data_IF_406778284498
#
_entry.id   IF_406778284498
#
_cell.length_a   1.000
_cell.length_b   1.000
_cell.length_c   1.000
_cell.angle_alpha   90.00
_cell.angle_beta   90.00
_cell.angle_gamma   90.00
#
_symmetry.space_group_name_H-M   'P 1'
#
loop_
_entity.id
_entity.type
_entity.pdbx_description
1 polymer ?
#
# COMPACT_ATOMS: atom_id res chain seq x y z
N UNK A 1 -28.14 18.97 17.12
CA UNK A 1 -27.01 18.11 15.93
C UNK A 1 -25.33 18.58 16.49
N UNK A 2 -24.51 17.45 16.72
CA UNK A 2 -23.30 17.54 17.24
C UNK A 2 -22.29 18.10 15.89
N UNK A 3 -21.98 20.11 16.66
CA UNK A 3 -20.85 20.76 15.74
C UNK A 3 -19.61 20.40 15.87
N UNK A 4 -19.03 20.23 14.86
CA UNK A 4 -17.29 19.94 14.69
C UNK A 4 -16.70 21.17 14.06
N UNK A 5 -15.02 21.09 14.94
CA UNK A 5 -14.65 21.54 13.66
C UNK A 5 -13.41 21.08 13.29
N UNK A 6 -13.16 20.95 11.84
CA UNK A 6 -12.28 20.25 11.10
C UNK A 6 -10.49 21.17 10.42
N UNK A 7 -9.89 20.50 10.56
CA UNK A 7 -8.45 20.36 10.73
C UNK A 7 -7.86 20.04 9.75
N UNK A 8 -7.20 20.60 8.53
CA UNK A 8 -6.20 19.72 7.43
C UNK A 8 -5.00 20.28 7.74
N UNK A 9 -4.26 19.23 7.34
CA UNK A 9 -2.54 18.74 7.19
C UNK A 9 -2.34 18.66 6.35
N UNK A 10 -0.97 19.21 6.04
CA UNK A 10 -0.21 17.99 4.69
C UNK A 10 0.33 17.03 5.41
N UNK A 11 0.09 15.85 4.88
CA UNK A 11 0.65 14.18 5.42
C UNK A 11 2.22 14.64 5.09
N UNK A 12 2.78 13.34 6.26
CA UNK A 12 4.11 13.69 6.40
C UNK A 12 4.54 12.80 4.79
N UNK A 13 5.43 13.69 4.18
CA UNK A 13 6.14 13.26 3.18
C UNK A 13 7.64 12.06 2.93
N UNK A 14 8.02 12.67 4.52
CA UNK A 14 9.85 11.95 4.58
C UNK A 14 9.31 11.24 5.94
N UNK A 15 9.82 10.53 5.73
CA UNK A 15 10.03 9.64 7.48
C UNK A 15 11.05 9.59 8.57
N UNK A 16 10.91 10.39 9.56
CA UNK A 16 11.28 10.82 10.78
C UNK A 16 12.00 9.56 11.14
N UNK A 17 13.69 9.65 11.34
CA UNK A 17 14.68 8.31 12.23
C UNK A 17 14.02 8.87 14.17
N UNK A 18 13.65 7.41 14.58
CA UNK A 18 14.05 7.45 16.31
C UNK A 18 14.96 6.11 16.16
N UNK A 19 15.01 5.81 17.50
CA UNK A 19 16.33 5.02 18.15
C UNK A 19 14.86 3.38 18.02
N UNK A 20 15.78 2.68 16.96
CA UNK A 20 15.13 1.20 16.65
C UNK A 20 14.57 1.37 15.27
N UNK A 21 14.37 2.28 14.70
CA UNK A 21 13.76 2.56 13.39
C UNK A 21 15.00 2.80 12.34
N UNK A 22 14.96 1.58 11.92
CA UNK A 22 15.90 1.61 11.07
C UNK A 22 15.85 1.38 9.47
N UNK A 23 14.35 0.98 8.81
CA UNK A 23 14.22 1.25 7.51
C UNK A 23 13.41 2.44 7.34
N UNK A 24 13.60 2.55 5.94
CA UNK A 24 12.69 3.48 4.94
C UNK A 24 11.41 3.43 5.62
N UNK A 25 10.60 2.48 5.37
CA UNK A 25 9.16 2.23 5.52
C UNK A 25 9.01 2.39 6.74
N UNK A 26 9.63 1.94 7.91
CA UNK A 26 9.27 2.32 9.72
C UNK A 26 9.84 3.74 9.92
N UNK A 27 10.24 4.31 9.08
CA UNK A 27 10.60 6.00 9.83
C UNK A 27 8.97 6.53 8.76
N UNK A 28 8.82 6.33 7.74
CA UNK A 28 7.74 6.79 6.96
C UNK A 28 6.45 6.46 8.09
N UNK A 29 6.12 5.28 8.59
CA UNK A 29 5.54 4.82 9.68
C UNK A 29 5.91 5.77 11.00
N UNK A 30 6.50 5.92 11.54
CA UNK A 30 7.02 6.70 12.66
C UNK A 30 6.73 8.01 12.29
N UNK A 31 6.60 8.30 11.10
CA UNK A 31 5.95 9.95 10.97
C UNK A 31 5.09 9.91 10.72
N UNK A 32 4.01 9.36 10.28
CA UNK A 32 2.46 9.29 10.59
C UNK A 32 1.99 8.84 11.76
N UNK A 33 3.02 8.03 12.62
CA UNK A 33 2.05 8.00 13.79
C UNK A 33 2.43 8.99 14.90
N UNK A 34 3.48 9.89 14.72
CA UNK A 34 3.98 10.88 15.45
C UNK A 34 2.91 12.15 15.28
N UNK A 35 2.46 12.66 14.12
CA UNK A 35 1.62 13.33 13.60
C UNK A 35 0.15 12.82 14.39
N UNK A 36 -0.20 11.94 14.00
CA UNK A 36 -1.70 11.53 14.29
C UNK A 36 -1.79 11.48 15.99
N UNK A 37 -0.46 11.17 16.82
CA UNK A 37 -0.25 11.31 18.15
C UNK A 37 -0.72 12.69 18.66
N UNK A 38 0.05 13.37 18.27
CA UNK A 38 0.19 14.74 18.35
C UNK A 38 -1.30 15.62 17.86
N UNK A 39 -1.84 15.14 16.83
CA UNK A 39 -3.37 15.70 16.73
C UNK A 39 -3.67 15.28 18.07
N UNK A 40 -3.51 13.16 18.22
CA UNK A 40 -4.68 13.22 19.24
C UNK A 40 -4.53 13.96 20.45
N UNK A 41 -3.08 14.22 21.05
CA UNK A 41 -2.68 15.03 22.20
C UNK A 41 -3.66 16.25 21.97
N UNK A 42 -3.81 16.95 21.03
CA UNK A 42 -4.61 18.57 20.75
C UNK A 42 -6.20 17.83 20.65
N UNK A 43 -6.67 16.52 21.43
CA UNK A 43 -7.99 16.47 21.27
C UNK A 43 -8.57 16.79 19.78
N UNK A 44 -7.98 16.28 18.47
CA UNK A 44 -8.09 16.27 17.11
C UNK A 44 -8.49 14.77 16.96
N UNK A 45 -9.43 13.97 16.45
CA UNK A 45 -10.23 12.74 15.94
C UNK A 45 -9.31 12.58 14.23
N UNK A 46 -8.53 11.83 14.05
CA UNK A 46 -8.12 11.60 12.59
C UNK A 46 -9.68 10.71 12.13
N UNK A 47 -9.72 11.52 10.37
CA UNK A 47 -10.60 11.17 9.82
C UNK A 47 -10.29 10.39 8.50
N UNK A 48 -9.54 10.74 7.98
CA UNK A 48 -9.13 10.26 6.35
C UNK A 48 -7.66 11.27 6.32
N UNK A 49 -6.71 10.27 5.30
CA UNK A 49 -5.86 10.95 4.05
C UNK A 49 -6.85 10.99 2.86
N UNK A 50 -6.04 12.45 2.32
CA UNK A 50 -6.52 12.23 0.48
C UNK A 50 -5.64 13.26 -0.32
N UNK A 51 -5.83 12.72 -1.72
CA UNK A 51 -5.14 13.25 -2.75
C UNK A 51 -5.82 14.38 -3.33
N UNK A 52 -5.33 15.50 -3.35
CA UNK A 52 -5.88 17.00 -3.96
C UNK A 52 -5.61 17.54 -4.97
N UNK A 53 -5.68 17.82 -6.41
CA UNK A 53 -5.19 18.59 -6.92
C UNK A 53 -4.84 20.31 -6.31
N UNK A 54 -4.14 21.50 -6.11
CA UNK A 54 -3.65 22.11 -5.80
C UNK A 54 -2.70 23.30 -7.05
N UNK A 55 -3.68 24.06 -7.36
CA UNK A 55 -3.39 24.95 -8.08
C UNK A 55 -2.62 25.88 -8.17
N UNK A 56 -1.06 26.27 -8.87
CA UNK A 56 -0.37 26.85 -8.17
C UNK A 56 0.50 27.53 -8.90
N UNK A 57 1.36 28.84 -8.58
CA UNK A 57 1.36 30.00 -9.79
C UNK A 57 3.06 29.42 -9.99
N UNK A 58 2.95 28.87 -11.67
CA UNK A 58 4.26 28.53 -12.25
C UNK A 58 4.75 29.87 -13.38
N UNK A 59 5.81 30.20 -13.08
CA UNK A 59 6.64 31.67 -13.59
C UNK A 59 6.11 32.99 -13.41
N UNK A 60 6.04 33.69 -14.36
CA UNK A 60 5.29 34.98 -14.61
C UNK A 60 3.97 34.96 -14.72
N UNK A 61 3.02 33.78 -15.59
CA UNK A 61 1.68 33.95 -15.86
C UNK A 61 1.10 32.67 -15.93
N UNK A 62 1.59 31.72 -15.72
CA UNK A 62 1.20 30.01 -15.62
C UNK A 62 0.68 29.91 -14.52
N UNK A 63 -0.01 28.74 -14.47
CA UNK A 63 -0.66 28.23 -13.39
C UNK A 63 0.06 26.67 -13.41
N UNK A 64 0.09 25.87 -12.42
CA UNK A 64 0.61 24.21 -12.48
C UNK A 64 -0.47 23.97 -11.58
N UNK A 65 -1.03 22.41 -11.52
CA UNK A 65 -1.45 21.69 -10.59
C UNK A 65 -0.81 20.48 -10.33
N UNK A 66 -0.42 20.53 -8.72
CA UNK A 66 0.20 19.91 -8.22
C UNK A 66 -0.48 18.87 -7.00
N UNK A 67 -0.62 17.69 -7.15
CA UNK A 67 -1.43 16.79 -6.17
C UNK A 67 -0.43 16.50 -5.36
N UNK A 68 -1.27 16.82 -4.07
CA UNK A 68 -0.78 17.32 -2.74
C UNK A 68 -1.44 16.08 -2.00
N UNK A 69 -1.00 15.00 -0.85
CA UNK A 69 -1.30 14.21 -0.06
C UNK A 69 -2.12 15.43 1.29
N UNK A 70 -3.50 14.93 2.05
CA UNK A 70 -3.24 15.66 3.42
C UNK A 70 -3.99 14.90 4.15
N UNK A 71 -3.98 15.58 5.19
CA UNK A 71 -4.58 14.36 6.66
C UNK A 71 -5.64 15.21 7.17
N UNK A 72 -6.89 15.36 7.10
CA UNK A 72 -8.10 15.77 7.19
C UNK A 72 -8.61 15.09 9.21
N UNK A 73 -8.80 15.83 10.10
CA UNK A 73 -9.00 15.79 11.80
C UNK A 73 -10.14 16.50 11.83
N UNK A 74 -11.02 16.05 12.95
CA UNK A 74 -12.27 17.07 13.50
C UNK A 74 -12.17 17.19 14.82
N UNK A 75 -12.90 17.54 15.23
CA UNK A 75 -12.62 17.93 17.13
C UNK A 75 -14.39 18.34 16.76
N UNK A 76 -15.26 17.43 18.29
CA UNK A 76 -16.46 18.11 18.95
C UNK A 76 -16.42 19.81 19.04
N UNK A 77 -17.10 20.51 19.06
CA UNK A 77 -17.43 21.81 19.30
C UNK A 77 -18.28 21.90 20.76
N UNK A 78 -17.55 22.36 22.01
CA UNK A 78 -18.51 21.77 22.90
C UNK A 78 -19.81 22.73 22.71
N UNK A 79 -20.90 22.26 22.65
CA UNK A 79 -22.07 22.71 22.92
C UNK A 79 -22.14 22.75 24.76
N UNK A 80 -22.60 24.11 24.86
CA UNK A 80 -23.13 25.10 25.86
C UNK A 80 -24.19 24.08 26.01
N UNK A 81 -23.78 22.76 26.59
CA UNK A 81 -25.00 21.78 27.30
C UNK A 81 -24.71 22.07 28.87
N UNK A 82 -25.95 22.11 29.72
CA UNK A 82 -25.59 22.02 31.11
C UNK A 82 -24.92 20.99 31.71
N UNK A 83 -23.90 21.06 32.61
CA UNK A 83 -22.94 20.12 33.02
C UNK A 83 -23.69 19.03 33.82
N UNK A 84 -23.24 17.77 32.24
CA UNK A 84 -24.29 16.91 32.54
C UNK A 84 -23.47 15.74 34.03
N UNK A 85 -23.39 15.19 34.76
CA UNK A 85 -23.20 14.96 36.10
C UNK A 85 -21.82 14.09 35.55
N UNK A 86 -20.81 13.44 36.49
CA UNK A 86 -19.67 12.24 36.10
C UNK A 86 -20.73 11.16 36.37
N UNK A 87 -20.23 10.78 35.05
CA UNK A 87 -21.24 9.05 34.72
C UNK A 87 -20.67 8.43 35.73
N UNK A 88 -21.17 7.39 36.65
CA UNK A 88 -21.02 6.55 37.70
C UNK A 88 -19.90 5.51 36.82
N UNK A 89 -18.67 5.53 37.18
CA UNK A 89 -18.01 3.97 37.01
C UNK A 89 -18.07 3.35 36.00
N UNK A 90 -16.73 3.75 34.69
CA UNK A 90 -16.61 3.06 33.81
C UNK A 90 -16.00 1.51 34.38
N UNK A 91 -17.23 0.25 34.59
CA UNK A 91 -16.81 -0.47 34.58
C UNK A 91 -15.78 -1.49 33.61
N UNK A 92 -14.56 -1.46 33.74
CA UNK A 92 -13.46 -1.89 32.84
C UNK A 92 -14.00 -2.98 31.94
N UNK A 93 -14.39 -2.92 30.66
CA UNK A 93 -15.08 -4.56 30.04
C UNK A 93 -13.45 -5.25 30.03
N UNK A 94 -13.63 -6.06 31.12
CA UNK A 94 -12.89 -7.40 31.02
C UNK A 94 -12.89 -7.57 29.87
N UNK A 95 -11.37 -7.22 29.49
CA UNK A 95 -10.97 -7.99 28.46
C UNK A 95 -11.48 -9.34 27.67
N UNK A 96 -11.92 -9.32 26.79
CA UNK A 96 -12.64 -11.08 25.97
C UNK A 96 -10.63 -11.36 26.03
N UNK A 97 -10.42 -12.49 26.67
CA UNK A 97 -9.44 -13.07 26.93
C UNK A 97 -9.52 -14.14 25.71
N UNK A 98 -8.85 -13.05 24.52
CA UNK A 98 -8.53 -14.28 23.16
C UNK A 98 -7.89 -15.75 23.30
N UNK A 99 -8.17 -16.65 23.71
CA UNK A 99 -8.00 -17.54 24.04
C UNK A 99 -7.31 -18.00 22.60
N UNK A 100 -6.35 -17.69 22.14
CA UNK A 100 -5.40 -18.57 21.17
C UNK A 100 -5.92 -19.85 21.08
N UNK A 101 -6.99 -20.47 20.46
CA UNK A 101 -6.75 -21.52 20.04
C UNK A 101 -6.16 -22.12 19.14
N UNK A 102 -4.56 -22.61 19.65
CA UNK A 102 -3.71 -23.25 18.91
C UNK A 102 -4.57 -24.23 18.48
N UNK A 103 -4.55 -24.21 16.94
CA UNK A 103 -5.19 -25.59 16.04
C UNK A 103 -3.77 -26.25 16.23
N UNK A 104 -4.05 -27.62 16.11
CA UNK A 104 -3.00 -28.27 16.42
C UNK A 104 -2.03 -28.06 15.42
N UNK A 105 -0.49 -28.08 16.01
CA UNK A 105 0.65 -27.87 14.97
C UNK A 105 0.52 -28.78 13.87
N UNK A 106 -0.01 -28.00 13.01
CA UNK A 106 -0.10 -28.43 11.21
C UNK A 106 1.42 -28.54 10.84
N UNK A 107 2.08 -29.83 11.08
CA UNK A 107 3.02 -30.29 10.69
C UNK A 107 3.22 -29.91 8.90
N UNK A 108 3.49 -29.10 8.37
CA UNK A 108 3.60 -29.15 6.96
C UNK A 108 3.90 -30.70 6.02
N UNK A 109 3.67 -31.11 5.61
CA UNK A 109 4.66 -32.18 4.76
C UNK A 109 5.48 -32.24 4.45
N UNK A 110 6.28 -32.98 5.12
CA UNK A 110 7.96 -32.93 4.42
C UNK A 110 7.84 -33.26 3.15
N UNK A 111 8.77 -32.40 2.43
CA UNK A 111 8.85 -32.44 0.92
C UNK A 111 10.35 -32.21 0.65
N UNK A 112 11.19 -32.91 -0.19
CA UNK A 112 12.29 -33.10 -0.41
C UNK A 112 12.13 -32.90 -1.93
N UNK A 113 13.59 -32.27 -2.59
CA UNK A 113 13.45 -31.85 -4.25
C UNK A 113 13.98 -33.39 -4.70
N UNK A 114 13.24 -33.18 -5.99
CA UNK A 114 13.50 -35.17 -6.67
C UNK A 114 14.66 -35.08 -7.41
N UNK A 115 15.32 -36.03 -6.81
CA UNK A 115 16.80 -36.49 -6.88
C UNK A 115 17.59 -36.93 -5.92
N UNK A 116 17.42 -36.14 -4.57
CA UNK A 116 18.78 -35.70 -3.88
C UNK A 116 18.69 -36.73 -2.72
N UNK A 117 19.91 -37.80 -3.16
CA UNK A 117 20.07 -38.83 -2.33
C UNK A 117 20.51 -38.57 -0.52
N UNK A 118 20.49 -37.43 0.27
CA UNK A 118 20.39 -37.60 1.41
C UNK A 118 18.81 -37.17 1.94
N UNK A 119 17.81 -37.39 1.39
CA UNK A 119 16.34 -36.79 0.94
C UNK A 119 15.88 -38.34 1.99
N UNK A 120 15.05 -38.16 3.33
CA UNK A 120 14.16 -38.71 4.04
C UNK A 120 13.05 -39.73 3.21
N UNK A 121 13.08 -41.30 3.53
CA UNK A 121 12.17 -42.15 2.68
C UNK A 121 10.32 -41.58 2.69
N UNK A 122 10.25 -40.94 3.68
CA UNK A 122 8.86 -40.42 4.18
C UNK A 122 8.24 -38.93 3.17
N UNK A 123 9.52 -38.37 2.50
CA UNK A 123 9.28 -37.31 2.16
C UNK A 123 8.40 -37.22 0.61
N UNK A 124 7.80 -36.69 0.41
CA UNK A 124 7.14 -36.06 -0.98
C UNK A 124 8.12 -35.63 -1.97
N UNK A 125 8.86 -36.26 -3.25
CA UNK A 125 9.78 -35.63 -3.38
C UNK A 125 8.44 -34.43 -4.65
N UNK A 126 9.41 -33.42 -4.48
CA UNK A 126 8.60 -32.04 -5.20
C UNK A 126 10.00 -31.41 -6.18
N UNK A 127 9.43 -31.09 -7.71
CA UNK A 127 10.14 -30.91 -8.61
C UNK A 127 10.93 -29.15 -8.28
N UNK A 128 12.31 -28.82 -8.00
CA UNK A 128 12.89 -28.03 -7.57
C UNK A 128 12.37 -26.79 -8.27
N UNK A 129 12.40 -25.72 -8.07
CA UNK A 129 12.02 -23.95 -8.51
C UNK A 129 12.46 -24.14 -10.25
N UNK A 130 13.56 -24.80 -10.54
CA UNK A 130 14.01 -24.57 -11.70
C UNK A 130 13.29 -25.35 -12.62
N UNK A 131 13.32 -26.61 -12.13
CA UNK A 131 12.58 -27.50 -12.97
C UNK A 131 11.03 -27.24 -13.03
N UNK A 132 10.29 -26.52 -11.90
CA UNK A 132 9.46 -26.15 -12.23
C UNK A 132 8.86 -25.15 -13.10
N UNK A 133 9.33 -24.03 -12.87
CA UNK A 133 9.26 -23.56 -14.40
C UNK A 133 9.67 -23.85 -15.55
N UNK A 134 10.43 -24.90 -16.01
CA UNK A 134 10.52 -25.49 -17.38
C UNK A 134 9.27 -26.45 -17.53
N UNK A 135 8.74 -26.94 -16.70
CA UNK A 135 7.40 -27.74 -16.53
C UNK A 135 6.37 -26.65 -16.93
N UNK A 136 6.32 -25.08 -16.48
CA UNK A 136 4.88 -24.45 -16.77
C UNK A 136 5.26 -23.28 -17.83
N UNK A 137 6.61 -23.69 -19.22
CA UNK A 137 7.15 -23.42 -20.26
C UNK A 137 6.64 -24.25 -21.67
N UNK A 138 5.26 -23.75 -21.97
CA UNK A 138 4.62 -24.74 -22.65
C UNK A 138 5.18 -24.20 -24.49
N UNK A 139 6.31 -23.00 -24.05
CA UNK A 139 7.33 -23.17 -25.08
C UNK A 139 6.51 -22.23 -26.25
N UNK A 140 5.51 -21.86 -26.48
CA UNK A 140 4.61 -21.07 -27.97
C UNK A 140 4.56 -19.73 -27.26
N UNK A 141 5.01 -18.92 -26.15
CA UNK A 141 5.20 -17.64 -26.66
C UNK A 141 6.38 -17.01 -27.87
N UNK A 142 6.63 -17.43 -28.37
CA UNK A 142 8.06 -16.90 -29.13
C UNK A 142 7.54 -17.40 -30.77
N UNK A 143 6.68 -17.85 -31.02
CA UNK A 143 6.46 -17.41 -32.30
C UNK A 143 5.37 -16.40 -32.62
N UNK A 144 5.61 -15.30 -33.13
CA UNK A 144 5.32 -14.47 -33.76
C UNK A 144 6.34 -13.47 -34.38
N UNK A 145 7.51 -13.88 -34.79
CA UNK A 145 8.17 -12.99 -35.77
C UNK A 145 7.70 -12.33 -37.13
N UNK A 146 6.47 -13.03 -37.80
CA UNK A 146 5.88 -12.74 -39.13
C UNK A 146 4.70 -11.47 -38.95
N UNK A 147 4.24 -11.09 -37.80
CA UNK A 147 3.40 -10.36 -37.54
C UNK A 147 4.06 -8.88 -37.98
N UNK A 148 5.54 -8.58 -36.86
CA UNK A 148 6.21 -7.30 -37.36
C UNK A 148 6.51 -6.96 -38.69
N UNK A 149 6.68 -7.91 -39.46
CA UNK A 149 7.50 -7.42 -40.91
C UNK A 149 6.69 -7.46 -41.79
N UNK A 150 5.40 -7.52 -41.77
CA UNK A 150 4.10 -7.19 -42.61
C UNK A 150 4.30 -5.83 -42.28
N UNK A 151 3.42 -5.12 -40.95
CA UNK A 151 3.56 -4.26 -40.55
C UNK A 151 4.69 -3.17 -41.00
N UNK A 152 6.42 -3.55 -41.23
CA UNK A 152 7.34 -2.70 -41.54
C UNK A 152 7.31 -1.96 -42.71
N UNK A 153 7.23 -3.80 -43.67
CA UNK A 153 6.68 -3.15 -45.40
C UNK A 153 5.75 -2.61 -45.64
N UNK A 154 4.23 -2.64 -45.32
CA UNK A 154 3.22 -1.86 -45.42
C UNK A 154 3.48 -0.02 -45.17
N UNK A 155 3.78 -0.20 -44.29
CA UNK A 155 4.38 1.90 -44.13
C UNK A 155 5.65 1.69 -44.71
N UNK A 156 6.73 1.35 -45.30
CA UNK A 156 7.58 1.73 -46.34
C UNK A 156 7.23 1.82 -47.50
N UNK A 157 6.18 0.91 -48.04
CA UNK A 157 5.19 0.81 -49.21
C UNK A 157 4.56 2.41 -49.39
N UNK A 158 3.80 2.81 -48.07
CA UNK A 158 3.12 3.53 -48.49
C UNK A 158 3.70 5.35 -48.25
N UNK A 159 4.93 4.97 -47.86
CA UNK A 159 6.15 6.43 -47.68
C UNK A 159 6.39 6.77 -49.40
N UNK A 160 6.24 5.38 -49.85
CA UNK A 160 7.16 5.36 -52.06
C UNK A 160 6.21 6.14 -52.59
N UNK A 161 4.33 6.10 -52.24
CA UNK A 161 3.80 6.54 -53.09
C UNK A 161 3.66 7.86 -52.93
N UNK A 162 3.94 8.76 -52.35
CA UNK A 162 3.57 10.42 -52.36
C UNK A 162 4.80 11.31 -52.64
N UNK A 163 6.00 11.10 -53.57
CA UNK A 163 6.94 11.19 -54.24
C UNK A 163 6.73 11.56 -55.62
N UNK A 164 6.00 10.94 -56.12
CA UNK A 164 5.54 11.75 -57.72
C UNK A 164 4.45 11.88 -58.11
N UNK A 165 4.75 13.83 -57.73
CA UNK A 165 4.20 14.69 -58.84
C UNK A 165 5.20 16.17 -58.62
#
# INVERSE_FOLDING_TARGET
>A
MQAYEYKVVPAPAKGTKAKGVKTPEARFANSIENLLNEMAAGGWEFQRAELLPSEERSGLTGSTTNWRNVMVFRRALAAEQPAESPAPGRKEPAAPSVEFRHSEPHTPPLTAAAGDPEAPPEATQVPGPGAARMQSDDGVEELSPVAGMTAALKKRAEQKGDGEN
#
